data_IF_480551725785
#
_entry.id   IF_480551725785
#
_cell.length_a   1.000
_cell.length_b   1.000
_cell.length_c   1.000
_cell.angle_alpha   90.00
_cell.angle_beta   90.00
_cell.angle_gamma   90.00
#
_symmetry.space_group_name_H-M   'P 1'
#
loop_
_entity.id
_entity.type
_entity.pdbx_description
1 polymer ?
#
# COMPACT_ATOMS: atom_id res chain seq x y z
N UNK A 1 -22.88 -17.23 -15.19
CA UNK A 1 -22.58 -16.04 -14.63
C UNK A 1 -20.93 -15.64 -14.68
N UNK A 2 -20.59 -14.53 -15.50
CA UNK A 2 -19.29 -14.27 -16.05
C UNK A 2 -18.54 -13.23 -14.90
N UNK A 3 -17.30 -13.97 -14.69
CA UNK A 3 -16.54 -13.33 -14.23
C UNK A 3 -16.26 -12.41 -14.69
N UNK A 4 -16.39 -10.68 -14.53
CA UNK A 4 -16.04 -9.93 -15.63
C UNK A 4 -14.41 -9.53 -14.62
N UNK A 5 -13.42 -9.58 -16.01
CA UNK A 5 -12.15 -9.18 -16.35
C UNK A 5 -11.91 -7.65 -15.70
N UNK A 6 -11.68 -7.20 -14.78
CA UNK A 6 -11.98 -5.69 -14.22
C UNK A 6 -10.33 -4.91 -15.22
N UNK A 7 -10.58 -4.37 -15.83
CA UNK A 7 -9.53 -3.72 -16.41
C UNK A 7 -8.69 -2.81 -15.02
N UNK A 8 -7.16 -2.99 -15.28
CA UNK A 8 -6.40 -2.39 -14.67
C UNK A 8 -6.55 -0.68 -14.17
N UNK A 9 -7.50 -0.17 -14.77
CA UNK A 9 -8.00 1.35 -14.42
C UNK A 9 -8.91 0.96 -13.51
N UNK A 10 -9.83 0.58 -13.07
CA UNK A 10 -11.00 0.56 -12.99
C UNK A 10 -10.26 -0.05 -11.44
N UNK A 11 -9.72 -1.25 -11.45
CA UNK A 11 -9.10 -1.88 -10.08
C UNK A 11 -8.18 -0.41 -9.56
N UNK A 12 -7.96 0.16 -10.01
CA UNK A 12 -6.59 1.60 -9.51
C UNK A 12 -8.30 2.68 -8.55
N UNK A 13 -9.25 2.82 -9.57
CA UNK A 13 -10.11 3.51 -8.43
C UNK A 13 -10.91 3.11 -7.77
N UNK A 14 -10.97 1.40 -7.81
CA UNK A 14 -11.62 1.22 -6.66
C UNK A 14 -11.14 0.73 -5.16
N UNK A 15 -9.66 1.23 -5.46
CA UNK A 15 -8.67 1.52 -4.27
C UNK A 15 -9.10 2.68 -3.81
N UNK A 16 -8.80 3.80 -4.84
CA UNK A 16 -8.90 5.04 -4.28
C UNK A 16 -10.47 5.38 -3.16
N UNK A 17 -11.24 4.97 -3.93
CA UNK A 17 -12.83 4.91 -3.59
C UNK A 17 -12.84 3.91 -1.64
N UNK A 18 -12.50 3.12 -1.81
CA UNK A 18 -11.86 1.84 -0.61
C UNK A 18 -11.10 3.35 0.39
N UNK A 19 -10.01 3.31 -0.41
CA UNK A 19 -9.27 4.57 1.20
C UNK A 19 -9.97 6.14 1.34
N UNK A 20 -10.65 6.77 0.15
CA UNK A 20 -11.29 8.16 0.66
C UNK A 20 -12.55 7.66 1.50
N UNK A 21 -13.55 6.31 2.27
CA UNK A 21 -14.34 6.30 2.55
C UNK A 21 -13.67 6.46 4.24
N UNK A 22 -12.47 5.92 3.95
CA UNK A 22 -11.95 5.75 5.42
C UNK A 22 -11.07 6.83 5.97
N UNK A 23 -10.81 7.59 5.22
CA UNK A 23 -10.44 9.18 5.20
C UNK A 23 -11.48 10.54 5.83
N UNK A 24 -12.75 9.93 5.49
CA UNK A 24 -14.39 10.57 5.53
C UNK A 24 -14.91 10.48 6.56
N UNK A 25 -15.17 9.38 6.75
CA UNK A 25 -16.81 8.84 7.99
C UNK A 25 -16.90 7.89 8.49
N UNK A 26 -15.98 7.36 8.80
CA UNK A 26 -15.30 5.83 9.81
C UNK A 26 -14.88 6.60 11.32
N UNK A 27 -15.07 5.97 12.24
CA UNK A 27 -14.31 5.60 13.83
C UNK A 27 -12.83 5.94 13.44
N UNK A 28 -11.95 7.18 13.97
CA UNK A 28 -11.11 7.46 13.48
C UNK A 28 -10.04 6.56 13.54
N UNK A 29 -10.53 5.80 15.08
CA UNK A 29 -9.74 4.60 15.16
C UNK A 29 -10.22 3.17 14.86
N UNK A 30 -10.99 3.02 13.89
CA UNK A 30 -11.33 1.66 13.81
C UNK A 30 -11.89 1.12 12.16
N UNK A 31 -11.09 1.20 11.20
CA UNK A 31 -11.62 1.24 9.57
C UNK A 31 -11.55 -0.67 9.77
N UNK A 32 -12.84 -1.34 9.13
CA UNK A 32 -13.02 -2.83 8.89
C UNK A 32 -12.99 -2.77 7.64
N UNK A 33 -12.59 -3.87 7.10
CA UNK A 33 -12.13 -4.19 5.12
C UNK A 33 -12.53 -5.49 4.81
N UNK A 34 -13.57 -5.85 4.50
CA UNK A 34 -13.79 -6.91 3.18
C UNK A 34 -13.30 -7.63 2.72
N UNK A 35 -12.64 -8.73 2.12
CA UNK A 35 -11.33 -8.75 1.29
C UNK A 35 -12.12 -9.29 0.00
N UNK A 36 -12.06 -8.61 -1.60
CA UNK A 36 -12.69 -9.32 -2.27
C UNK A 36 -12.50 -10.64 -2.66
N UNK A 37 -13.57 -11.43 -3.34
CA UNK A 37 -13.15 -12.75 -3.41
C UNK A 37 -12.04 -13.09 -3.98
N UNK A 38 -11.48 -14.16 -4.04
CA UNK A 38 -9.98 -14.67 -4.88
C UNK A 38 -9.35 -15.58 -4.05
N UNK A 39 -7.69 -16.01 -4.55
CA UNK A 39 -7.14 -16.85 -3.73
C UNK A 39 -6.22 -16.32 -2.67
N UNK A 40 -5.70 -16.77 -1.93
CA UNK A 40 -5.21 -16.29 -0.28
C UNK A 40 -4.37 -15.27 -1.18
N UNK A 41 -3.15 -15.19 -1.89
CA UNK A 41 -2.42 -14.49 -2.29
C UNK A 41 -2.76 -13.01 -2.96
N UNK A 42 -3.58 -13.42 -3.88
CA UNK A 42 -4.60 -11.96 -4.38
C UNK A 42 -5.03 -11.18 -3.09
N UNK A 43 -5.84 -12.04 -2.26
CA UNK A 43 -6.62 -11.32 -0.91
C UNK A 43 -5.29 -10.22 -0.34
N UNK A 44 -4.29 -10.84 -0.30
CA UNK A 44 -3.41 -10.36 0.78
C UNK A 44 -2.52 -9.18 0.14
N UNK A 45 -2.31 -9.18 -1.01
CA UNK A 45 -2.23 -8.15 -1.80
C UNK A 45 -2.89 -7.08 -2.13
N UNK A 46 -4.45 -7.06 -2.12
CA UNK A 46 -4.93 -6.34 -2.50
C UNK A 46 -5.40 -5.64 -0.86
N UNK A 47 -5.06 -6.36 -0.26
CA UNK A 47 -4.83 -5.67 1.28
C UNK A 47 -3.66 -5.21 1.52
N UNK A 48 -2.60 -5.10 1.11
CA UNK A 48 -1.41 -4.32 0.88
C UNK A 48 -1.47 -3.23 0.33
N UNK A 49 -2.19 -3.04 -1.21
CA UNK A 49 -2.46 -2.32 -1.72
C UNK A 49 -3.44 -1.08 -1.26
N UNK A 50 -3.91 -1.42 -0.22
CA UNK A 50 -4.67 -0.73 0.16
C UNK A 50 -4.54 0.20 0.95
N UNK A 51 -3.20 -0.50 2.19
CA UNK A 51 -2.34 -0.01 3.27
C UNK A 51 -1.46 0.96 2.36
N UNK A 52 -0.87 0.73 1.74
CA UNK A 52 0.18 1.69 0.54
C UNK A 52 -0.50 2.94 0.02
N UNK A 53 -1.54 2.35 -0.76
CA UNK A 53 -2.11 3.59 -1.11
C UNK A 53 -2.91 4.81 -0.09
N UNK A 54 -3.41 4.39 0.82
CA UNK A 54 -3.75 4.98 2.16
C UNK A 54 -2.49 5.91 2.53
N UNK A 55 -1.59 4.97 2.91
CA UNK A 55 -0.39 5.93 3.61
C UNK A 55 -0.07 7.05 2.32
N UNK A 56 0.48 6.86 1.45
CA UNK A 56 0.19 7.50 0.29
C UNK A 56 -0.40 9.13 0.27
N UNK A 57 -1.78 8.98 0.10
CA UNK A 57 -2.96 9.94 0.22
C UNK A 57 -2.67 10.68 1.87
N UNK A 58 -2.57 9.72 2.27
CA UNK A 58 -2.34 10.50 4.11
C UNK A 58 -0.81 11.42 4.04
N UNK A 59 -0.05 11.41 3.27
CA UNK A 59 1.36 11.67 3.21
C UNK A 59 1.11 13.45 2.45
N UNK A 60 0.26 12.93 1.29
CA UNK A 60 -0.12 14.07 0.44
C UNK A 60 -1.43 14.96 0.94
N UNK A 61 -2.27 14.36 1.96
CA UNK A 61 -3.21 14.85 2.47
C UNK A 61 -2.67 16.30 3.60
N UNK A 62 -1.13 15.70 4.03
CA UNK A 62 -0.32 16.10 5.44
C UNK A 62 0.75 17.17 4.55
N UNK A 63 0.58 17.39 3.21
CA UNK A 63 1.76 17.80 2.89
C UNK A 63 3.30 17.65 3.00
N UNK A 64 3.43 16.30 3.08
CA UNK A 64 4.87 15.77 3.15
C UNK A 64 4.74 14.83 2.34
N UNK A 65 6.13 14.57 2.05
CA UNK A 65 6.50 14.08 0.70
C UNK A 65 7.09 12.83 1.48
N UNK A 66 6.41 11.72 1.13
CA UNK A 66 6.85 10.08 1.25
C UNK A 66 7.89 9.37 1.19
N UNK A 67 8.73 10.27 0.02
CA UNK A 67 9.42 9.32 -0.80
C UNK A 67 10.86 9.59 -0.27
N UNK A 68 11.23 10.30 0.41
CA UNK A 68 12.73 10.48 1.47
C UNK A 68 12.65 9.82 2.69
N UNK A 69 13.20 8.92 3.63
CA UNK A 69 13.10 8.63 4.48
C UNK A 69 14.47 8.40 4.92
N UNK A 70 15.26 9.06 5.63
CA UNK A 70 16.47 9.38 6.05
C UNK A 70 17.16 8.11 6.58
N UNK A 71 16.28 7.72 7.75
CA UNK A 71 16.79 6.48 8.55
C UNK A 71 16.89 5.01 7.36
N UNK A 72 15.67 4.85 6.80
CA UNK A 72 15.88 3.97 5.48
C UNK A 72 16.99 4.19 4.77
N UNK A 73 17.28 5.52 4.09
CA UNK A 73 18.39 5.46 3.46
C UNK A 73 19.82 5.06 4.46
N UNK A 74 19.89 5.63 4.98
CA UNK A 74 21.25 5.07 6.14
C UNK A 74 21.30 4.38 6.23
N UNK A 75 19.37 3.42 6.75
CA UNK A 75 20.19 1.27 7.16
C UNK A 75 20.67 0.49 6.01
N UNK A 76 19.88 1.10 4.42
CA UNK A 76 20.52 0.24 3.13
C UNK A 76 22.14 1.04 2.85
N UNK A 77 22.59 1.91 3.28
CA UNK A 77 23.99 2.37 3.47
C UNK A 77 24.74 1.62 4.04
N UNK A 78 24.41 1.14 5.55
CA UNK A 78 24.89 0.37 6.94
C UNK A 78 25.04 -0.92 6.04
N UNK A 79 24.23 -1.41 5.69
CA UNK A 79 23.69 -2.85 4.98
C UNK A 79 24.91 -2.94 4.06
N UNK A 80 25.04 -2.34 3.14
CA UNK A 80 25.65 -2.14 1.71
C UNK A 80 27.12 -2.25 2.29
N UNK A 81 27.73 -1.46 3.51
CA UNK A 81 29.16 -1.71 3.95
C UNK A 81 29.10 -3.01 4.73
N UNK A 82 28.35 -3.23 5.56
CA UNK A 82 28.43 -4.53 6.58
C UNK A 82 28.53 -5.85 5.19
N UNK A 83 28.02 -5.59 3.76
CA UNK A 83 27.64 -7.08 3.24
C UNK A 83 29.24 -7.59 2.74
N UNK A 84 29.81 -8.49 3.34
CA UNK A 84 31.14 -9.23 3.09
C UNK A 84 31.08 -9.37 1.28
N UNK A 85 32.02 -9.22 0.84
CA UNK A 85 31.64 -9.52 -1.11
C UNK A 85 32.06 -11.26 -0.94
N UNK A 86 30.65 -11.62 -1.72
CA UNK A 86 30.63 -12.55 -1.91
C UNK A 86 31.80 -13.08 -2.96
N UNK A 87 33.17 -13.56 -3.04
CA UNK A 87 33.49 -13.77 -4.32
C UNK A 87 32.91 -15.31 -4.64
N UNK A 88 32.45 -15.31 -5.68
CA UNK A 88 32.16 -16.24 -6.56
C UNK A 88 33.12 -17.08 -7.08
#
# INVERSE_FOLDING_TARGET
>A
MGEARRVPSQLGRDRVARCRGLARGGDPARAEFESQPGGRLARLAAQVMVGDTLSLYLALARGVDPTPVASIDEFKRRLAEARPKREC
#
